data_IF_504771499376
#
_entry.id   IF_504771499376
#
_cell.length_a   1.000
_cell.length_b   1.000
_cell.length_c   1.000
_cell.angle_alpha   90.00
_cell.angle_beta   90.00
_cell.angle_gamma   90.00
#
_symmetry.space_group_name_H-M   'P 1'
#
loop_
_entity.id
_entity.type
_entity.pdbx_description
1 polymer ?
#
# COMPACT_ATOMS: atom_id res chain seq x y z
N UNK A 1 0.57 -32.75 0.74
CA UNK A 1 1.45 -32.25 1.64
C UNK A 1 0.39 -30.77 1.61
N UNK A 2 0.13 -30.42 2.61
CA UNK A 2 -0.45 -29.12 3.39
C UNK A 2 0.63 -28.47 3.16
N UNK A 3 0.75 -27.30 2.85
CA UNK A 3 2.00 -26.07 2.70
C UNK A 3 0.90 -25.48 4.19
N UNK A 4 1.89 -24.95 4.90
CA UNK A 4 1.33 -23.89 6.13
C UNK A 4 0.79 -22.68 5.11
N UNK A 5 -0.87 -22.43 5.75
CA UNK A 5 -1.72 -21.21 4.99
C UNK A 5 -0.51 -19.64 5.29
N UNK A 6 0.20 -19.43 4.40
CA UNK A 6 1.16 -17.89 4.59
C UNK A 6 -0.04 -16.90 4.36
N UNK A 7 -0.40 -16.06 5.51
CA UNK A 7 -0.84 -14.94 5.87
C UNK A 7 -0.49 -13.88 5.35
N UNK A 8 -0.96 -13.36 4.19
CA UNK A 8 -0.45 -12.72 3.64
C UNK A 8 -1.15 -10.97 4.18
N UNK A 9 -0.30 -9.68 3.91
CA UNK A 9 -1.52 -9.13 4.34
C UNK A 9 -2.01 -8.21 2.90
N UNK A 10 -3.09 -7.48 3.17
CA UNK A 10 -3.50 -6.74 2.25
C UNK A 10 -3.14 -5.72 1.94
N UNK A 11 -3.36 -5.22 0.54
CA UNK A 11 -3.16 -3.62 0.59
C UNK A 11 -4.12 -2.81 0.60
N UNK A 12 -5.10 -3.15 0.74
CA UNK A 12 -6.55 -2.39 1.73
C UNK A 12 -7.11 -2.42 3.32
N UNK A 13 -7.35 -1.57 3.58
CA UNK A 13 -8.13 -1.90 4.70
C UNK A 13 -9.62 -2.49 4.77
N UNK A 14 -9.83 -2.74 5.80
CA UNK A 14 -11.53 -3.09 6.58
C UNK A 14 -11.89 -1.45 6.84
N UNK A 15 -13.48 -1.18 6.11
CA UNK A 15 -13.93 0.09 6.60
C UNK A 15 -13.80 0.61 7.47
N UNK A 16 -14.17 -0.19 8.85
CA UNK A 16 -13.65 -0.02 9.74
C UNK A 16 -12.13 0.54 10.20
N UNK A 17 -11.02 0.53 9.09
CA UNK A 17 -9.55 0.96 9.09
C UNK A 17 -8.22 0.17 9.53
N UNK A 18 -9.26 -1.37 9.56
CA UNK A 18 -8.40 -2.86 10.54
C UNK A 18 -7.39 -2.89 9.47
N UNK A 19 -6.72 -3.20 9.47
CA UNK A 19 -5.63 -4.60 8.26
C UNK A 19 -6.42 -5.84 8.01
N UNK A 20 -6.20 -5.81 6.93
CA UNK A 20 -7.41 -6.92 6.51
C UNK A 20 -5.53 -7.83 5.95
N UNK A 21 -6.19 -9.41 6.66
CA UNK A 21 -5.18 -10.74 6.13
C UNK A 21 -6.07 -11.48 5.02
N UNK A 22 -5.12 -12.31 4.52
CA UNK A 22 -5.35 -13.37 3.56
C UNK A 22 -4.28 -14.52 4.26
N UNK A 23 -5.35 -15.06 4.63
CA UNK A 23 -5.49 -16.92 4.65
C UNK A 23 -5.22 -17.94 3.53
N UNK A 24 -4.25 -18.23 2.81
CA UNK A 24 -4.37 -18.97 1.82
C UNK A 24 -3.63 -20.11 1.62
N UNK A 25 -3.41 -21.15 0.98
CA UNK A 25 -2.52 -22.30 0.51
C UNK A 25 -2.23 -22.35 -1.14
N UNK A 26 -2.77 -21.45 -1.54
CA UNK A 26 -2.62 -21.12 -3.03
C UNK A 26 -2.09 -19.24 -3.67
N UNK A 27 -1.03 -19.13 -3.33
CA UNK A 27 -0.33 -18.09 -4.16
C UNK A 27 -1.46 -17.37 -5.53
N UNK A 28 -2.15 -17.84 -5.79
CA UNK A 28 -2.43 -17.32 -7.52
C UNK A 28 -3.70 -17.40 -7.27
N UNK A 29 -4.29 -17.22 -5.65
CA UNK A 29 -5.90 -17.25 -5.39
C UNK A 29 -6.50 -15.86 -6.29
N UNK A 30 -8.41 -15.89 -6.63
CA UNK A 30 -8.29 -14.74 -7.13
C UNK A 30 -8.25 -13.74 -6.14
N UNK A 31 -8.19 -13.75 -4.80
CA UNK A 31 -8.23 -12.33 -4.13
C UNK A 31 -6.22 -12.22 -4.02
N UNK A 32 -5.41 -13.09 -4.40
CA UNK A 32 -4.00 -12.99 -4.19
C UNK A 32 -4.03 -11.67 -5.53
N UNK A 33 -4.80 -12.53 -6.31
CA UNK A 33 -4.26 -11.75 -7.63
C UNK A 33 -4.91 -9.85 -7.90
N UNK A 34 -5.88 -9.99 -7.03
CA UNK A 34 -7.11 -8.70 -7.12
C UNK A 34 -5.83 -8.16 -6.01
N UNK A 35 -5.14 -8.49 -5.13
CA UNK A 35 -4.04 -7.96 -4.10
C UNK A 35 -3.04 -7.35 -4.82
N UNK A 36 -2.46 -8.27 -5.79
CA UNK A 36 -1.13 -8.00 -6.82
C UNK A 36 -1.58 -6.60 -7.47
N UNK A 37 -2.77 -6.67 -8.55
CA UNK A 37 -3.82 -5.47 -9.38
C UNK A 37 -3.31 -4.24 -8.40
N UNK A 38 -4.37 -3.86 -7.18
CA UNK A 38 -4.45 -3.03 -6.38
C UNK A 38 -2.97 -2.89 -5.65
N UNK A 39 -2.17 -3.43 -5.31
CA UNK A 39 -0.64 -3.25 -5.35
C UNK A 39 0.29 -2.74 -6.62
N UNK A 40 -0.25 -3.56 -8.16
CA UNK A 40 0.34 -2.26 -8.96
C UNK A 40 0.16 -0.94 -9.40
N UNK A 41 -1.69 -0.83 -8.89
CA UNK A 41 -2.20 0.34 -8.77
C UNK A 41 -1.92 1.48 -7.97
N UNK A 42 -1.94 1.42 -6.68
CA UNK A 42 -0.99 2.15 -5.86
C UNK A 42 0.60 2.34 -6.01
N UNK A 43 1.66 1.55 -6.55
CA UNK A 43 2.44 2.05 -6.99
C UNK A 43 2.50 3.08 -8.19
N UNK A 44 1.74 2.68 -9.19
CA UNK A 44 1.78 3.30 -10.43
C UNK A 44 1.25 4.97 -10.07
N UNK A 45 0.39 4.96 -8.94
CA UNK A 45 -0.31 6.38 -8.19
C UNK A 45 1.17 7.01 -7.83
N UNK A 46 1.69 6.06 -6.84
CA UNK A 46 2.86 6.86 -6.39
C UNK A 46 3.87 7.28 -7.44
N UNK A 47 4.76 6.45 -8.68
CA UNK A 47 5.31 7.56 -9.13
C UNK A 47 4.74 8.57 -10.23
N UNK A 48 3.45 8.31 -10.67
CA UNK A 48 2.64 9.92 -10.90
C UNK A 48 2.79 10.90 -9.68
N UNK A 49 2.36 10.50 -8.06
CA UNK A 49 2.87 11.60 -7.34
C UNK A 49 4.08 12.05 -7.31
N UNK A 50 4.55 11.43 -7.50
CA UNK A 50 6.15 11.22 -7.29
C UNK A 50 6.99 12.47 -8.37
N UNK A 51 6.30 12.36 -9.85
CA UNK A 51 6.68 13.18 -10.58
C UNK A 51 6.13 14.35 -10.75
N UNK A 52 4.64 14.10 -10.21
CA UNK A 52 3.76 15.82 -10.05
C UNK A 52 4.66 16.79 -9.02
N UNK A 53 5.01 16.16 -7.75
CA UNK A 53 6.24 16.74 -6.47
C UNK A 53 7.39 17.27 -6.99
N UNK A 54 8.06 16.41 -7.83
CA UNK A 54 9.13 16.89 -8.31
C UNK A 54 9.24 18.26 -9.21
N UNK A 55 7.82 18.02 -10.25
CA UNK A 55 7.12 19.25 -11.44
C UNK A 55 7.28 20.58 -9.99
N UNK A 56 6.55 20.44 -9.21
CA UNK A 56 6.35 21.63 -8.25
C UNK A 56 7.95 22.01 -7.51
N UNK A 57 9.01 21.08 -6.79
CA UNK A 57 9.91 21.55 -6.62
C UNK A 57 10.62 21.83 -7.55
N UNK A 58 10.75 21.74 -8.79
CA UNK A 58 11.40 22.98 -9.90
C UNK A 58 10.93 23.96 -10.12
N UNK A 59 9.89 24.72 -9.83
CA UNK A 59 9.01 26.11 -10.09
C UNK A 59 9.96 26.35 -9.11
N UNK A 60 10.79 27.22 -9.02
CA UNK A 60 11.06 28.25 -8.09
C UNK A 60 10.20 29.25 -7.34
N UNK A 61 9.08 29.66 -8.21
CA UNK A 61 7.44 30.23 -8.29
C UNK A 61 6.89 29.91 -7.44
N UNK A 62 6.27 28.17 -7.23
CA UNK A 62 5.46 27.50 -6.49
C UNK A 62 5.58 28.15 -5.19
N UNK A 63 4.58 28.67 -5.38
CA UNK A 63 3.77 28.92 -3.98
C UNK A 63 3.42 27.92 -2.50
N UNK A 64 3.49 28.19 -1.50
CA UNK A 64 3.12 27.33 0.17
C UNK A 64 1.98 26.68 -0.84
N UNK A 65 0.81 26.81 -1.20
CA UNK A 65 -0.14 26.12 -0.88
C UNK A 65 0.00 24.91 -2.25
N UNK A 66 0.91 25.23 -3.71
CA UNK A 66 1.47 24.32 -4.22
C UNK A 66 2.17 23.14 -3.72
N UNK A 67 3.23 23.34 -2.76
CA UNK A 67 4.34 22.73 -1.67
C UNK A 67 3.02 22.15 -1.03
N UNK A 68 2.40 22.29 0.00
CA UNK A 68 1.38 22.07 0.55
C UNK A 68 0.90 20.71 0.01
N UNK A 69 -0.08 20.81 -1.07
CA UNK A 69 -0.52 20.08 -2.02
C UNK A 69 0.50 18.75 -2.28
N UNK A 70 1.33 19.14 -2.60
CA UNK A 70 2.52 18.10 -3.44
C UNK A 70 2.77 17.21 -2.23
N UNK A 71 3.25 17.54 -1.19
CA UNK A 71 3.93 17.40 -0.32
C UNK A 71 2.65 16.35 0.66
N UNK A 72 1.28 16.79 0.75
CA UNK A 72 0.01 16.21 1.28
C UNK A 72 -0.05 14.61 0.01
N UNK A 73 0.19 15.11 -1.08
CA UNK A 73 -0.09 14.06 -1.79
C UNK A 73 0.83 12.88 -1.79
N UNK A 74 2.56 12.92 -1.66
CA UNK A 74 3.58 12.45 -1.80
C UNK A 74 3.65 11.68 -0.42
N UNK A 75 3.24 12.55 1.26
CA UNK A 75 2.88 11.31 2.31
C UNK A 75 2.14 10.25 2.07
N UNK A 76 0.55 10.47 1.41
CA UNK A 76 -0.07 9.82 1.41
C UNK A 76 0.19 8.44 0.28
N UNK A 77 0.70 8.77 -1.17
CA UNK A 77 1.62 7.49 -1.65
C UNK A 77 2.79 6.50 -0.45
N UNK A 78 3.33 7.52 -0.26
CA UNK A 78 4.62 6.73 0.35
C UNK A 78 3.89 5.64 1.60
N UNK A 79 3.01 6.02 2.55
CA UNK A 79 2.05 5.24 3.57
C UNK A 79 1.63 3.96 2.49
N UNK A 80 1.36 4.51 1.35
CA UNK A 80 0.34 3.48 0.70
C UNK A 80 2.13 2.15 0.05
N UNK A 81 2.90 3.07 -0.76
CA UNK A 81 3.73 2.14 -0.97
C UNK A 81 4.44 1.21 0.46
N UNK A 82 4.28 2.47 1.07
CA UNK A 82 4.78 1.36 2.72
C UNK A 82 3.80 -0.38 2.88
N UNK A 83 2.75 0.22 2.96
CA UNK A 83 1.86 -0.53 2.63
C UNK A 83 2.22 -1.99 2.02
N UNK A 84 2.44 -1.97 0.35
CA UNK A 84 2.56 -2.42 -0.49
C UNK A 84 3.76 -3.30 -0.21
N UNK A 85 5.15 -2.70 0.72
CA UNK A 85 6.07 -3.49 1.27
C UNK A 85 6.04 -4.47 2.24
N UNK A 86 4.67 -3.47 3.55
CA UNK A 86 4.76 -5.08 4.43
C UNK A 86 3.82 -5.90 3.70
N UNK A 87 2.75 -5.67 2.83
CA UNK A 87 1.94 -6.80 2.11
C UNK A 87 3.24 -8.09 1.39
N UNK A 88 4.15 -7.31 1.31
CA UNK A 88 4.87 -8.17 0.66
C UNK A 88 6.25 -8.91 1.46
N UNK A 89 6.02 -8.60 2.51
CA UNK A 89 6.96 -9.33 3.82
C UNK A 89 8.26 -8.41 4.29
N UNK A 90 8.08 -7.26 3.76
CA UNK A 90 9.03 -6.62 3.85
C UNK A 90 9.85 -5.95 4.93
N UNK A 91 8.78 -5.30 6.00
CA UNK A 91 9.15 -4.53 6.73
C UNK A 91 8.53 -4.86 8.52
N UNK A 92 9.43 -5.40 9.47
CA UNK A 92 9.01 -5.85 10.68
C UNK A 92 7.72 -5.75 11.09
N UNK A 93 7.80 -7.42 12.22
CA UNK A 93 6.48 -7.51 12.74
C UNK A 93 6.53 -6.92 13.62
N UNK A 94 5.44 -6.08 14.25
CA UNK A 94 5.27 -5.99 15.43
C UNK A 94 3.58 -5.44 14.96
N UNK A 95 2.96 -5.94 15.47
CA UNK A 95 1.34 -5.15 15.87
C UNK A 95 -0.04 -6.27 15.13
N UNK A 96 0.26 -7.95 15.60
CA UNK A 96 -0.17 -8.64 15.26
C UNK A 96 -1.63 -8.48 17.04
N UNK A 97 -2.58 -7.87 17.13
CA UNK A 97 -3.35 -7.44 17.23
C UNK A 97 -4.68 -6.51 16.91
N UNK A 98 -5.68 -7.46 16.26
CA UNK A 98 -7.24 -6.98 15.76
C UNK A 98 -7.09 -6.83 14.37
N UNK A 99 -7.04 -8.48 14.26
CA UNK A 99 -6.86 -8.82 12.03
C UNK A 99 -8.45 -8.91 12.08
N UNK A 100 -8.88 -8.88 10.89
CA UNK A 100 -10.12 -8.86 10.13
C UNK A 100 -9.17 -10.31 8.96
N UNK A 101 -9.87 -11.43 9.24
CA UNK A 101 -9.29 -12.56 7.98
C UNK A 101 -10.44 -13.23 7.24
N UNK A 102 -10.27 -12.16 6.26
CA UNK A 102 -10.56 -12.63 4.76
C UNK A 102 -10.74 -14.39 4.37
N UNK A 103 -11.61 -15.13 4.45
CA UNK A 103 -11.57 -16.29 3.73
C UNK A 103 -11.75 -16.23 2.30
#
# INVERSE_FOLDING_TARGET
MNRPATLRLLPWTSPEGKPCYLSTDKPDSPLSRLADDVEEDQLTCAYDVLAGARAVLADARAGEHALRFALTRAAESLRDALRVAESRGGAHGEGARGYDVAE
#
